data_IF_043131875572
#
_entry.id   IF_043131875572
#
_cell.length_a   1.000
_cell.length_b   1.000
_cell.length_c   1.000
_cell.angle_alpha   90.00
_cell.angle_beta   90.00
_cell.angle_gamma   90.00
#
_symmetry.space_group_name_H-M   'P 1'
#
loop_
_entity.id
_entity.type
_entity.pdbx_description
1 polymer ?
#
# COMPACT_ATOMS: atom_id res chain seq x y z
N UNK A 1 -12.14 0.53 24.64
CA UNK A 1 -11.24 0.06 23.61
C UNK A 1 -11.22 1.23 22.38
N UNK A 2 -9.83 2.14 21.69
CA UNK A 2 -10.49 2.81 20.87
C UNK A 2 -10.63 1.93 19.21
N UNK A 3 -11.48 2.34 18.44
CA UNK A 3 -11.41 1.78 17.30
C UNK A 3 -10.51 0.92 16.67
N UNK A 4 -10.16 0.08 16.32
CA UNK A 4 -8.40 -0.03 15.55
C UNK A 4 -8.58 0.67 14.08
N UNK A 5 -7.78 1.99 13.59
CA UNK A 5 -8.17 2.33 12.30
C UNK A 5 -7.32 1.10 11.47
N UNK A 6 -7.79 1.92 10.27
CA UNK A 6 -7.29 1.53 8.94
C UNK A 6 -6.66 1.61 8.24
N UNK A 7 -5.16 1.77 8.16
CA UNK A 7 -4.20 2.85 7.15
C UNK A 7 -4.35 2.13 6.18
N UNK A 8 -4.35 2.96 5.05
CA UNK A 8 -3.76 2.78 3.70
C UNK A 8 -2.60 3.17 3.48
N UNK A 9 -2.01 2.72 2.78
CA UNK A 9 -0.31 3.66 1.80
C UNK A 9 -0.08 3.24 0.69
N UNK A 10 -0.21 4.33 -0.24
CA UNK A 10 0.00 4.15 -1.49
C UNK A 10 1.63 3.65 -1.84
N UNK A 11 1.74 2.82 -2.40
CA UNK A 11 3.06 2.53 -3.05
C UNK A 11 3.22 2.33 -4.36
N UNK A 12 4.67 2.76 -4.99
CA UNK A 12 4.86 2.87 -6.49
C UNK A 12 6.01 2.36 -6.42
N UNK A 13 6.89 2.35 -5.04
CA UNK A 13 8.89 2.12 -4.91
C UNK A 13 9.06 3.41 -5.23
N UNK A 14 8.52 4.58 -5.65
CA UNK A 14 9.41 5.94 -5.61
C UNK A 14 10.05 6.12 -4.57
N UNK A 15 10.89 7.52 -4.44
CA UNK A 15 11.54 7.55 -3.02
C UNK A 15 10.41 8.19 -2.04
N UNK A 16 9.61 8.99 -3.25
CA UNK A 16 8.37 9.72 -2.06
C UNK A 16 7.56 8.83 -1.44
N UNK A 17 7.26 7.91 -2.22
CA UNK A 17 6.60 6.88 -1.89
C UNK A 17 6.75 6.03 -0.10
N UNK A 18 7.94 5.94 -0.46
CA UNK A 18 9.01 4.99 0.42
C UNK A 18 9.19 6.11 1.35
N UNK A 19 9.43 7.47 1.61
CA UNK A 19 9.26 9.00 2.57
C UNK A 19 8.39 8.91 2.85
N UNK A 20 6.76 8.51 2.37
CA UNK A 20 5.66 8.69 2.99
C UNK A 20 5.05 7.82 3.64
N UNK A 21 6.04 6.17 3.46
CA UNK A 21 5.73 5.24 4.50
C UNK A 21 6.33 4.88 5.48
N UNK A 22 7.61 5.55 5.39
CA UNK A 22 8.37 6.47 7.00
C UNK A 22 7.50 7.16 7.85
N UNK A 23 6.79 8.25 7.17
CA UNK A 23 6.49 9.12 7.88
C UNK A 23 5.65 8.58 8.00
N UNK A 24 4.35 8.31 7.86
CA UNK A 24 3.26 7.36 8.30
C UNK A 24 3.68 6.15 9.63
N UNK A 25 4.95 5.71 9.48
CA UNK A 25 5.07 5.00 10.13
C UNK A 25 5.73 5.52 12.03
N UNK A 26 5.91 6.50 11.59
CA UNK A 26 6.54 7.44 12.63
C UNK A 26 5.40 8.25 13.27
N UNK A 27 4.77 8.73 12.72
CA UNK A 27 4.08 9.86 12.99
C UNK A 27 2.49 9.45 13.37
N UNK A 28 1.93 8.41 12.45
CA UNK A 28 0.16 8.04 11.81
C UNK A 28 0.45 6.70 12.60
N UNK A 29 1.09 5.82 12.71
CA UNK A 29 0.64 4.63 12.97
C UNK A 29 0.91 4.43 14.33
N UNK A 30 -0.34 3.55 15.14
CA UNK A 30 -0.27 3.83 16.29
C UNK A 30 -0.47 2.23 17.01
N UNK A 31 -0.57 1.67 18.10
CA UNK A 31 -0.63 0.77 18.68
C UNK A 31 -2.41 0.06 18.29
N UNK A 32 -1.93 -1.40 17.44
CA UNK A 32 -3.47 -1.64 17.08
C UNK A 32 -3.77 -1.37 16.32
N UNK A 33 -3.06 -0.27 15.29
CA UNK A 33 -3.90 0.09 13.77
C UNK A 33 -3.26 -1.18 12.62
N UNK A 34 -4.25 -0.90 11.68
CA UNK A 34 -4.22 -2.09 10.62
C UNK A 34 -3.69 -1.37 9.68
N UNK A 35 -2.78 -2.03 8.90
CA UNK A 35 -1.82 -0.82 8.19
C UNK A 35 -2.01 -1.99 6.90
N UNK A 36 -2.21 -0.97 5.76
CA UNK A 36 -2.60 -1.86 4.18
C UNK A 36 -2.09 -1.31 3.32
N UNK A 37 -0.59 -1.65 2.99
CA UNK A 37 0.36 -1.35 1.71
C UNK A 37 -0.63 -1.57 0.65
N UNK A 38 -1.28 -0.65 -0.30
CA UNK A 38 -1.91 -0.38 -1.63
C UNK A 38 -0.71 -0.46 -2.31
N UNK A 39 -0.50 -1.35 -3.87
CA UNK A 39 -0.21 -0.72 -4.66
C UNK A 39 -0.86 -1.25 -5.93
N UNK A 40 -0.57 -0.39 -6.78
CA UNK A 40 -1.10 -0.38 -8.24
C UNK A 40 -0.58 -0.91 -9.32
N UNK A 41 -0.61 -1.58 -10.24
CA UNK A 41 0.35 -2.49 -11.32
C UNK A 41 -0.27 -1.61 -12.38
N UNK A 42 0.17 -1.38 -13.81
CA UNK A 42 -0.33 -0.97 -14.86
C UNK A 42 -0.92 -1.99 -15.18
N UNK A 43 -2.08 -1.69 -16.53
CA UNK A 43 -2.59 -2.79 -16.93
C UNK A 43 -2.15 -3.62 -18.11
N UNK A 44 -0.73 -3.47 -18.58
CA UNK A 44 0.07 -3.80 -19.52
C UNK A 44 1.08 -4.95 -18.59
N UNK A 45 1.05 -5.02 -17.08
CA UNK A 45 2.20 -6.05 -17.00
C UNK A 45 1.26 -7.29 -16.75
N UNK A 46 2.19 -8.48 -17.63
CA UNK A 46 2.20 -10.02 -18.64
C UNK A 46 2.16 -10.60 -17.05
N UNK A 47 1.15 -11.26 -16.29
CA UNK A 47 0.91 -11.23 -15.06
C UNK A 47 0.15 -12.73 -14.65
N UNK A 48 0.47 -14.16 -14.85
CA UNK A 48 -0.47 -15.17 -15.09
C UNK A 48 -1.34 -15.60 -13.82
N UNK A 49 -1.67 -14.21 -12.78
CA UNK A 49 -2.73 -14.13 -12.13
C UNK A 49 -3.51 -12.94 -12.58
N UNK A 50 -2.95 -12.45 -13.20
CA UNK A 50 -4.45 -11.09 -13.76
C UNK A 50 -5.36 -11.33 -13.85
N UNK A 51 -5.63 -12.50 -14.66
CA UNK A 51 -7.02 -13.12 -14.89
C UNK A 51 -7.86 -13.38 -13.92
N UNK A 52 -7.41 -13.51 -12.99
CA UNK A 52 -7.99 -14.20 -11.26
C UNK A 52 -8.53 -12.94 -10.73
N UNK A 53 -8.03 -12.31 -10.96
CA UNK A 53 -8.10 -10.83 -9.73
C UNK A 53 -8.19 -9.46 -10.52
N UNK A 54 -8.41 -9.34 -11.69
CA UNK A 54 -8.94 -7.95 -12.68
C UNK A 54 -10.08 -7.00 -12.07
N UNK A 55 -11.02 -7.81 -11.35
CA UNK A 55 -11.80 -7.07 -10.47
C UNK A 55 -11.60 -6.57 -9.12
N UNK A 56 -10.97 -7.33 -8.15
CA UNK A 56 -11.05 -7.05 -6.69
C UNK A 56 -9.94 -7.02 -6.10
N UNK A 57 -8.56 -6.91 -6.67
CA UNK A 57 -7.59 -7.12 -6.17
C UNK A 57 -6.81 -8.48 -5.70
N UNK A 58 -5.27 -8.60 -5.59
CA UNK A 58 -4.68 -9.55 -5.06
C UNK A 58 -5.29 -9.95 -3.15
N UNK A 59 -5.53 -11.43 -3.43
CA UNK A 59 -5.77 -11.21 -1.56
C UNK A 59 -4.72 -10.87 -0.86
N UNK A 60 -5.20 -10.45 0.61
CA UNK A 60 -4.68 -9.94 1.85
C UNK A 60 -3.57 -10.04 2.19
N UNK A 61 -1.82 -9.97 1.48
CA UNK A 61 -1.16 -10.33 1.93
C UNK A 61 -0.26 -10.43 2.93
N UNK A 62 -0.03 -10.95 4.07
CA UNK A 62 0.73 -10.28 5.70
C UNK A 62 1.98 -10.19 4.94
N UNK A 63 2.79 -9.33 6.07
CA UNK A 63 4.47 -8.85 5.72
C UNK A 63 5.19 -10.06 5.45
N UNK A 64 4.66 -11.43 6.20
CA UNK A 64 5.87 -12.57 6.28
C UNK A 64 5.81 -13.15 4.75
N UNK A 65 4.37 -13.50 3.89
CA UNK A 65 4.07 -13.69 2.74
C UNK A 65 4.89 -12.90 1.56
N UNK A 66 4.77 -10.93 2.05
CA UNK A 66 5.30 -10.48 1.26
C UNK A 66 6.94 -10.57 1.23
N UNK A 67 7.16 -11.10 2.04
CA UNK A 67 8.92 -11.24 2.10
C UNK A 67 9.45 -12.50 1.40
N UNK A 68 8.54 -13.01 1.00
CA UNK A 68 8.43 -14.43 -0.30
C UNK A 68 8.56 -13.92 -1.44
N UNK A 69 10.08 -14.15 -2.06
CA UNK A 69 10.88 -13.94 -2.86
C UNK A 69 9.76 -14.31 -4.74
N UNK A 70 8.77 -15.56 -4.33
CA UNK A 70 7.43 -16.02 -5.22
C UNK A 70 6.56 -14.79 -5.40
N UNK A 71 6.10 -14.41 -4.54
CA UNK A 71 5.17 -13.26 -4.35
C UNK A 71 5.99 -11.57 -5.17
N UNK A 72 6.63 -11.71 -5.14
CA UNK A 72 7.14 -10.88 -5.61
C UNK A 72 7.36 -10.89 -7.30
N UNK A 73 7.51 -12.01 -8.09
CA UNK A 73 7.68 -12.73 -9.43
C UNK A 73 6.36 -13.29 -10.01
N UNK A 74 5.69 -13.16 -8.64
CA UNK A 74 3.91 -13.64 -9.25
C UNK A 74 2.89 -12.56 -9.40
N UNK A 75 3.38 -11.26 -8.96
CA UNK A 75 2.81 -10.08 -8.85
C UNK A 75 3.32 -9.09 -9.32
N UNK A 76 4.66 -9.30 -10.14
CA UNK A 76 5.21 -7.97 -10.70
C UNK A 76 5.83 -6.90 -9.30
N UNK A 77 5.72 -7.52 -9.03
CA UNK A 77 6.49 -6.08 -7.37
C UNK A 77 7.95 -6.01 -7.18
N UNK A 78 8.67 -5.21 -7.23
CA UNK A 78 9.81 -4.94 -7.26
C UNK A 78 10.23 -4.62 -5.52
N UNK A 79 10.85 -5.94 -5.77
CA UNK A 79 11.17 -6.92 -3.99
C UNK A 79 12.52 -5.41 -3.75
N UNK A 80 11.82 -4.60 -2.67
CA UNK A 80 13.09 -3.65 -1.92
C UNK A 80 13.30 -3.69 -0.65
N UNK A 81 14.11 -4.00 -0.33
CA UNK A 81 14.68 -4.26 1.40
C UNK A 81 14.61 -2.93 2.63
N UNK A 82 14.50 -1.80 1.71
CA UNK A 82 14.22 -0.61 2.09
C UNK A 82 13.09 -0.46 2.67
N UNK A 83 11.77 -0.88 1.73
CA UNK A 83 10.39 -1.14 2.08
C UNK A 83 10.02 -1.91 3.18
N UNK A 84 10.59 -3.09 3.27
CA UNK A 84 10.18 -4.28 3.67
C UNK A 84 10.98 -3.73 5.63
N UNK A 85 11.98 -3.34 5.44
CA UNK A 85 12.80 -2.97 6.68
C UNK A 85 11.91 -1.94 7.50
N UNK A 86 11.39 -0.95 6.48
CA UNK A 86 10.37 0.08 7.41
C UNK A 86 8.83 -0.51 7.95
N UNK A 87 8.77 -1.59 7.47
CA UNK A 87 7.60 -2.07 7.61
C UNK A 87 8.03 -3.53 8.73
N UNK A 88 8.85 -4.17 9.00
CA UNK A 88 8.84 -4.64 9.74
C UNK A 88 9.06 -3.47 11.40
N UNK A 89 10.05 -2.81 11.40
CA UNK A 89 10.15 -1.92 12.01
C UNK A 89 8.44 -1.27 12.89
N UNK A 90 7.98 -0.89 11.65
CA UNK A 90 6.44 -0.47 12.52
C UNK A 90 6.03 -1.51 12.80
N UNK A 91 6.09 -2.83 12.32
CA UNK A 91 5.01 -3.52 13.06
C UNK A 91 5.63 -3.99 14.35
N UNK A 92 6.99 -4.25 14.19
CA UNK A 92 7.50 -4.40 16.11
C UNK A 92 7.41 -3.53 16.60
N UNK A 93 7.30 -2.34 16.35
CA UNK A 93 7.89 -1.08 17.07
C UNK A 93 6.15 -0.35 17.57
N UNK A 94 5.08 -0.49 16.79
CA UNK A 94 4.07 -0.96 16.92
C UNK A 94 3.05 -1.43 17.66
N UNK A 95 3.28 -2.65 17.20
CA UNK A 95 2.40 -3.69 17.20
C UNK A 95 1.15 -3.53 16.62
N UNK A 96 1.65 -3.01 15.54
CA UNK A 96 0.94 -2.54 14.21
C UNK A 96 0.43 -3.80 13.09
N UNK A 97 -0.58 -4.49 12.42
CA UNK A 97 -0.74 -5.30 11.60
C UNK A 97 -0.82 -5.06 10.03
N UNK A 98 0.34 -5.04 9.50
CA UNK A 98 0.96 -4.81 8.30
C UNK A 98 0.67 -6.07 6.97
N UNK A 99 -0.37 -5.29 6.21
CA UNK A 99 -1.25 -6.06 4.99
C UNK A 99 -0.71 -5.91 4.02
N UNK A 100 -0.50 -6.07 2.63
CA UNK A 100 -0.11 -5.62 1.36
C UNK A 100 -1.62 -6.21 0.25
N UNK A 101 -2.23 -5.34 -0.53
CA UNK A 101 -2.66 -5.60 -1.72
C UNK A 101 -2.66 -4.73 -2.85
N UNK A 102 -2.25 -5.86 -3.88
CA UNK A 102 -2.15 -5.72 -5.01
C UNK A 102 -3.40 -5.13 -6.20
N UNK A 103 -3.47 -4.20 -6.69
CA UNK A 103 -4.50 -3.41 -7.67
C UNK A 103 -3.74 -3.65 -9.24
N UNK A 104 -4.49 -3.92 -10.27
CA UNK A 104 -4.50 -3.76 -11.54
C UNK A 104 -5.40 -2.83 -12.62
N UNK A 105 -5.12 -1.51 -13.18
CA UNK A 105 -5.37 -1.38 -13.78
C UNK A 105 -4.96 0.50 -13.38
N UNK A 106 -6.07 1.82 -13.35
CA UNK A 106 -5.42 3.23 -13.49
C UNK A 106 -5.13 3.12 -11.78
N UNK A 107 -4.21 3.83 -11.43
CA UNK A 107 -4.02 4.09 -10.16
C UNK A 107 -4.97 4.69 -9.53
N UNK A 108 -5.62 5.92 -10.03
CA UNK A 108 -6.69 6.81 -9.52
C UNK A 108 -8.05 5.69 -8.79
N UNK A 109 -8.16 4.91 -10.06
CA UNK A 109 -9.28 4.51 -9.56
C UNK A 109 -8.94 3.47 -8.90
N UNK A 110 -8.05 2.57 -9.35
CA UNK A 110 -7.83 1.34 -7.59
C UNK A 110 -7.46 2.02 -6.37
N UNK A 111 -7.12 3.41 -6.12
CA UNK A 111 -7.28 3.55 -4.60
C UNK A 111 -8.71 4.25 -3.93
N UNK A 112 -9.50 4.87 -4.79
CA UNK A 112 -10.55 4.76 -4.47
C UNK A 112 -11.14 3.70 -4.29
N UNK A 113 -11.48 2.37 -5.01
CA UNK A 113 -12.26 1.00 -4.61
C UNK A 113 -10.88 0.65 -3.54
N UNK A 114 -10.25 0.95 -3.47
CA UNK A 114 -9.47 0.17 -2.15
C UNK A 114 -9.76 0.89 -0.84
N UNK A 115 -10.28 2.12 -0.69
CA UNK A 115 -10.58 3.04 0.29
C UNK A 115 -12.14 2.66 0.62
N UNK A 116 -12.95 1.99 -0.45
CA UNK A 116 -14.29 1.81 -0.27
C UNK A 116 -14.20 0.20 0.14
N UNK A 117 -13.38 -0.58 -0.32
CA UNK A 117 -13.25 -2.22 -0.12
C UNK A 117 -12.65 -2.16 1.49
N UNK A 118 -11.66 -1.47 1.74
CA UNK A 118 -11.14 -2.28 3.31
C UNK A 118 -11.51 -1.65 3.90
N UNK A 119 -12.33 -0.13 3.62
CA UNK A 119 -12.80 0.69 4.77
C UNK A 119 -11.68 1.58 5.62
N UNK A 120 -10.81 1.86 4.33
CA UNK A 120 -9.88 2.95 5.51
C UNK A 120 -10.21 3.92 5.91
N UNK A 121 -10.06 4.54 6.93
CA UNK A 121 -10.04 5.56 8.04
C UNK A 121 -8.63 6.69 7.67
N UNK A 122 -7.72 6.33 6.88
CA UNK A 122 -6.81 7.25 6.07
C UNK A 122 -5.73 6.91 5.13
N UNK A 123 -5.44 7.21 4.10
CA UNK A 123 -4.79 7.21 3.08
C UNK A 123 -3.56 8.13 3.06
N UNK A 124 -2.24 7.24 2.64
CA UNK A 124 -0.98 8.18 2.88
C UNK A 124 -0.63 7.87 1.24
N UNK A 125 -0.16 8.97 0.90
CA UNK A 125 0.60 8.63 -0.26
C UNK A 125 1.71 9.97 -0.41
N UNK A 126 2.39 9.64 -1.69
CA UNK A 126 4.46 10.23 -1.78
C UNK A 126 3.30 11.16 -2.45
N UNK A 127 3.80 12.62 -1.61
CA UNK A 127 3.43 13.88 -2.50
C UNK A 127 4.13 14.33 -4.09
N UNK A 128 5.12 13.86 -4.17
CA UNK A 128 5.84 14.19 -5.51
C UNK A 128 6.36 13.03 -6.04
N UNK A 129 5.61 12.59 -6.74
CA UNK A 129 5.44 11.22 -8.22
C UNK A 129 4.53 11.41 -9.13
N UNK A 130 4.28 12.63 -9.50
CA UNK A 130 3.83 12.72 -10.65
C UNK A 130 4.13 14.04 -11.25
N UNK A 131 5.09 13.95 -12.44
CA UNK A 131 4.91 14.07 -13.79
C UNK A 131 3.79 14.34 -14.34
N UNK A 132 3.07 15.53 -14.39
CA UNK A 132 1.68 15.70 -14.86
C UNK A 132 0.22 15.75 -14.33
N UNK A 133 0.55 16.18 -12.61
CA UNK A 133 -1.07 16.31 -12.06
C UNK A 133 -0.66 17.61 -11.59
N UNK A 134 -0.43 18.92 -12.07
CA UNK A 134 -1.14 20.11 -11.32
C UNK A 134 -2.36 20.07 -11.42
N UNK A 135 -2.81 19.40 -9.86
CA UNK A 135 -3.80 20.31 -9.57
C UNK A 135 -3.83 19.92 -7.74
N UNK A 136 -3.66 20.42 -6.69
CA UNK A 136 -3.76 20.32 -5.62
C UNK A 136 -5.44 19.75 -5.20
N UNK A 137 -5.66 19.17 -3.97
CA UNK A 137 -6.45 19.07 -3.06
C UNK A 137 -5.37 18.20 -2.18
N UNK A 138 -6.07 19.51 -0.68
CA UNK A 138 -5.17 18.82 0.47
C UNK A 138 -7.13 18.05 1.01
N UNK A 139 -6.78 17.31 1.53
CA UNK A 139 -7.87 16.43 2.04
C UNK A 139 -8.08 16.96 3.71
N UNK A 140 -8.68 17.42 3.60
CA UNK A 140 -9.81 17.53 4.88
C UNK A 140 -10.75 17.71 5.06
N UNK A 141 -11.92 16.72 5.55
CA UNK A 141 -13.30 16.61 6.16
C UNK A 141 -13.76 15.98 7.44
#
# INVERSE_FOLDING_TARGET
MEKARTVGIAMDYSSTSKAALRWAGENLIREGDRVILIQVQPPQSDHTRKQLFEGSGSPLVPLEEFREINFSKQYGLTYDSEVHDILDTVSRAKGAKVVAKVYWGDPREKLIDAVEDLKLDSLVMGSRGLGCCQKGVAWEC
#
